data_IF_831951395695
#
_entry.id   IF_831951395695
#
_cell.length_a   1.000
_cell.length_b   1.000
_cell.length_c   1.000
_cell.angle_alpha   90.00
_cell.angle_beta   90.00
_cell.angle_gamma   90.00
#
_symmetry.space_group_name_H-M   'P 1'
#
loop_
_entity.id
_entity.type
_entity.pdbx_description
1 polymer ?
#
# COMPACT_ATOMS: atom_id res chain seq x y z
N UNK A 1 -4.35 -16.80 -13.99
CA UNK A 1 -6.17 -15.70 -13.62
C UNK A 1 -4.90 -14.19 -13.07
N UNK A 2 -6.15 -13.70 -13.68
CA UNK A 2 -5.50 -12.14 -13.01
C UNK A 2 -5.94 -11.93 -11.64
N UNK A 3 -4.69 -10.72 -11.24
CA UNK A 3 -5.35 -10.97 -9.48
C UNK A 3 -5.82 -9.91 -9.32
N UNK A 4 -6.67 -9.96 -8.39
CA UNK A 4 -7.50 -8.20 -8.23
C UNK A 4 -6.10 -7.30 -7.43
N UNK A 5 -7.06 -5.90 -8.15
CA UNK A 5 -5.45 -4.79 -7.51
C UNK A 5 -5.96 -4.52 -6.02
N UNK A 6 -5.35 -4.56 -5.21
CA UNK A 6 -5.68 -4.06 -4.20
C UNK A 6 -4.63 -2.79 -3.49
N UNK A 7 -5.33 -2.42 -2.15
CA UNK A 7 -4.86 -1.10 -2.04
C UNK A 7 -4.66 -1.36 -0.58
N UNK A 8 -3.96 -0.35 0.39
CA UNK A 8 -3.74 -0.70 2.09
C UNK A 8 -4.04 1.00 2.61
N UNK A 9 -4.68 1.05 3.41
CA UNK A 9 -5.19 2.26 3.80
C UNK A 9 -3.85 2.47 5.25
N UNK A 10 -2.90 2.87 5.21
CA UNK A 10 -1.87 2.86 5.92
C UNK A 10 -0.47 3.14 6.02
N UNK A 11 0.58 3.79 5.99
CA UNK A 11 2.20 3.00 5.20
C UNK A 11 2.88 2.76 6.67
N UNK A 12 2.73 3.04 7.85
CA UNK A 12 3.97 3.04 8.92
C UNK A 12 3.15 2.46 10.02
N UNK A 13 2.22 2.10 9.94
CA UNK A 13 1.67 1.35 11.47
C UNK A 13 2.09 0.00 11.11
N UNK A 14 2.56 -1.06 12.33
CA UNK A 14 2.36 -2.18 12.56
C UNK A 14 1.37 -2.89 11.43
N UNK A 15 0.32 -2.51 11.60
CA UNK A 15 -0.50 -3.60 11.10
C UNK A 15 -0.41 -3.21 9.49
N UNK A 16 -0.64 -2.15 9.38
CA UNK A 16 0.10 -1.98 7.84
C UNK A 16 0.74 -2.89 7.48
N UNK A 17 2.03 -2.64 7.81
CA UNK A 17 3.18 -2.94 7.30
C UNK A 17 3.05 -4.95 7.55
N UNK A 18 2.27 -5.63 8.36
CA UNK A 18 1.88 -7.09 8.12
C UNK A 18 0.91 -7.13 7.26
N UNK A 19 0.26 -6.29 6.74
CA UNK A 19 -0.55 -6.36 5.22
C UNK A 19 0.52 -6.27 4.03
N UNK A 20 1.69 -5.38 3.80
CA UNK A 20 2.36 -5.40 3.07
C UNK A 20 2.94 -7.26 3.09
N UNK A 21 3.55 -7.71 4.22
CA UNK A 21 4.16 -8.90 4.42
C UNK A 21 3.56 -10.03 3.45
N UNK A 22 2.10 -9.87 4.01
CA UNK A 22 1.28 -11.15 3.75
C UNK A 22 1.08 -10.63 2.23
N UNK A 23 0.40 -9.23 1.66
CA UNK A 23 0.25 -9.40 -0.01
C UNK A 23 1.40 -8.93 -0.64
N UNK A 24 2.81 -9.58 -0.14
CA UNK A 24 3.66 -9.46 -0.92
C UNK A 24 3.66 -10.87 -1.92
N UNK A 25 3.58 -10.98 -3.09
CA UNK A 25 3.71 -12.50 -3.97
C UNK A 25 2.23 -13.14 -3.52
N UNK A 26 1.53 -12.43 -3.01
CA UNK A 26 -0.26 -13.54 -2.76
C UNK A 26 -0.65 -13.73 -4.30
N UNK A 27 -1.23 -15.18 -4.23
CA UNK A 27 -1.75 -15.57 -5.54
C UNK A 27 -2.90 -14.47 -6.01
N UNK A 28 -3.47 -14.09 -5.06
CA UNK A 28 -4.93 -13.62 -5.39
C UNK A 28 -4.95 -11.94 -5.87
N UNK A 29 -4.07 -11.58 -5.16
CA UNK A 29 -4.39 -10.30 -4.80
C UNK A 29 -2.64 -9.49 -5.09
N UNK A 30 -2.62 -8.31 -5.72
CA UNK A 30 -1.66 -7.40 -6.67
C UNK A 30 -1.71 -6.15 -5.19
N UNK A 31 -0.72 -5.76 -4.60
CA UNK A 31 -0.85 -4.81 -3.80
C UNK A 31 -0.48 -3.55 -5.08
N UNK A 32 -1.32 -2.48 -5.21
CA UNK A 32 -0.64 -1.19 -6.36
C UNK A 32 -0.40 0.14 -5.89
N UNK A 33 -1.43 0.17 -4.40
CA UNK A 33 -1.24 1.62 -3.95
C UNK A 33 -1.38 1.47 -2.33
N UNK A 34 -0.86 2.62 -1.44
CA UNK A 34 -0.93 2.24 -0.26
C UNK A 34 -0.87 3.69 0.32
N UNK A 35 -1.54 4.06 1.13
CA UNK A 35 -2.20 5.80 1.50
C UNK A 35 -1.70 5.78 2.61
N UNK A 36 -1.61 6.97 3.06
CA UNK A 36 -0.74 7.17 4.06
C UNK A 36 -1.27 8.63 4.56
N UNK A 37 -1.05 8.73 5.56
CA UNK A 37 -1.34 10.29 6.85
C UNK A 37 -0.57 11.65 6.41
N UNK A 38 -0.54 12.75 6.85
CA UNK A 38 0.36 14.20 6.18
C UNK A 38 2.11 13.36 6.35
N UNK A 39 2.62 12.88 7.21
CA UNK A 39 3.51 12.48 7.24
C UNK A 39 4.59 11.30 7.01
N UNK A 40 3.98 10.66 5.59
CA UNK A 40 4.13 9.88 5.11
C UNK A 40 3.71 9.99 3.31
N UNK A 41 2.61 10.67 3.07
CA UNK A 41 2.04 10.81 2.05
C UNK A 41 3.23 11.45 1.10
N UNK A 42 3.45 10.99 -0.67
CA UNK A 42 4.17 11.42 -0.90
C UNK A 42 5.39 10.97 -0.94
N UNK A 43 5.59 10.11 -0.39
CA UNK A 43 7.05 9.95 0.17
C UNK A 43 6.83 8.43 -0.82
N UNK A 44 8.14 7.95 -1.24
CA UNK A 44 8.08 6.73 -1.37
C UNK A 44 8.21 5.35 -0.49
N UNK A 45 7.45 4.32 -0.56
CA UNK A 45 7.70 3.56 0.69
C UNK A 45 8.69 2.79 0.72
N UNK A 46 9.70 2.86 0.16
CA UNK A 46 10.90 2.38 0.53
C UNK A 46 11.26 3.59 1.61
N UNK A 47 11.52 4.32 1.35
CA UNK A 47 11.73 5.79 2.52
C UNK A 47 11.41 5.26 4.52
N UNK A 48 9.86 4.85 4.01
CA UNK A 48 9.29 3.99 5.23
C UNK A 48 9.71 3.75 6.04
N UNK A 49 10.33 3.90 7.52
CA UNK A 49 10.52 2.92 8.42
C UNK A 49 10.14 1.44 8.18
N UNK A 50 10.59 0.13 8.28
CA UNK A 50 9.89 -1.10 8.72
C UNK A 50 10.25 -1.39 9.83
N UNK A 51 9.25 -1.49 10.67
CA UNK A 51 9.14 -1.97 12.01
C UNK A 51 8.88 -3.45 12.30
N UNK A 52 9.16 -3.79 11.53
CA UNK A 52 8.77 -5.79 11.63
C UNK A 52 10.49 -6.13 11.46
N UNK A 53 10.37 -7.15 12.83
CA UNK A 53 11.45 -8.12 12.51
C UNK A 53 11.70 -9.01 11.57
N UNK A 54 10.88 -9.18 10.94
CA UNK A 54 11.02 -9.84 9.20
C UNK A 54 11.21 -9.04 8.09
N UNK A 55 12.20 -9.65 7.46
CA UNK A 55 12.87 -8.62 6.57
C UNK A 55 11.85 -8.07 5.44
N UNK A 56 12.03 -6.65 5.44
CA UNK A 56 10.81 -6.09 3.83
C UNK A 56 10.61 -6.85 2.97
N UNK A 57 9.43 -7.06 2.43
CA UNK A 57 8.84 -7.48 1.14
C UNK A 57 9.82 -7.24 -0.15
N UNK A 58 9.93 -7.28 -0.76
CA UNK A 58 10.04 -6.68 -1.79
C UNK A 58 9.15 -6.42 -3.41
N UNK A 59 9.11 -4.94 -3.11
CA UNK A 59 7.46 -4.71 -3.80
C UNK A 59 7.74 -3.65 -4.91
N UNK A 60 7.19 -3.30 -5.87
CA UNK A 60 6.85 -2.64 -6.82
C UNK A 60 7.57 -1.16 -6.20
N UNK A 61 8.32 -0.67 -6.92
CA UNK A 61 8.40 1.00 -5.97
C UNK A 61 6.64 1.84 -5.97
N UNK A 62 6.25 2.37 -4.57
CA UNK A 62 5.27 2.91 -4.61
C UNK A 62 4.97 4.76 -4.10
N UNK A 63 4.31 5.29 -4.33
CA UNK A 63 4.87 6.77 -3.61
C UNK A 63 3.49 6.07 -2.89
N UNK A 64 3.61 6.37 -1.85
CA UNK A 64 2.66 7.08 -0.44
C UNK A 64 1.62 7.54 -0.90
N UNK A 65 0.65 7.63 -1.49
CA UNK A 65 -0.64 8.66 -1.51
C UNK A 65 -1.52 9.02 -0.16
N UNK A 66 -2.17 10.32 -0.24
CA UNK A 66 -2.56 11.08 0.60
C UNK A 66 -3.81 10.65 1.00
N UNK A 67 -4.05 10.21 2.36
CA UNK A 67 -5.05 9.61 2.48
C UNK A 67 -6.09 10.67 2.32
N UNK A 68 -6.31 11.72 3.24
CA UNK A 68 -6.52 13.19 2.98
C UNK A 68 -7.26 13.51 2.16
N UNK A 69 -6.69 12.96 1.26
CA UNK A 69 -7.22 13.68 -0.33
C UNK A 69 -8.22 13.36 -0.78
N UNK A 70 -9.10 14.59 -1.23
CA UNK A 70 -11.25 14.41 -1.12
C UNK A 70 -11.03 13.71 -2.97
N UNK A 71 -10.28 13.00 -3.70
CA UNK A 71 -9.81 12.43 -4.60
C UNK A 71 -9.25 11.46 -4.84
N UNK A 72 -9.07 10.94 -3.59
CA UNK A 72 -8.26 9.35 -3.10
C UNK A 72 -9.23 8.39 -3.85
N UNK A 73 -10.45 8.37 -3.09
CA UNK A 73 -11.20 7.26 -4.09
C UNK A 73 -11.24 7.13 -5.57
N UNK A 74 -10.96 7.85 -6.21
CA UNK A 74 -11.11 8.34 -7.52
C UNK A 74 -9.55 7.75 -7.88
N UNK A 75 -8.79 8.46 -7.27
CA UNK A 75 -7.39 7.58 -7.77
C UNK A 75 -6.96 6.72 -7.33
N UNK A 76 -7.56 5.69 -6.57
CA UNK A 76 -7.66 4.32 -6.12
C UNK A 76 -8.38 3.45 -6.99
N UNK A 77 -9.78 3.93 -7.92
CA UNK A 77 -10.27 3.47 -8.88
C UNK A 77 -9.20 3.50 -10.38
N UNK A 78 -9.24 4.82 -10.47
CA UNK A 78 -8.10 4.77 -11.94
C UNK A 78 -7.01 4.10 -11.59
N UNK A 79 -5.97 3.71 -10.79
CA UNK A 79 -5.20 2.66 -10.34
C UNK A 79 -5.79 1.00 -10.80
N UNK A 80 -7.26 1.18 -10.82
CA UNK A 80 -8.13 -0.67 -11.11
C UNK A 80 -7.89 -1.15 -9.77
N UNK A 81 -8.00 -0.65 -8.80
CA UNK A 81 -8.61 -1.08 -7.21
C UNK A 81 -9.06 -1.71 -7.08
N UNK A 82 -10.13 -2.69 -6.41
CA UNK A 82 -11.04 -3.35 -6.78
C UNK A 82 -11.12 -3.59 -4.93
N UNK A 83 -10.57 -3.36 -3.97
CA UNK A 83 -10.55 -4.17 -2.49
C UNK A 83 -9.17 -3.20 -1.83
N UNK A 84 -10.09 -2.48 -0.63
CA UNK A 84 -9.07 -1.64 0.21
C UNK A 84 -8.64 -2.59 1.32
N UNK A 85 -7.62 -2.85 1.83
CA UNK A 85 -7.65 -2.99 3.30
C UNK A 85 -7.36 -2.27 4.46
#
# INVERSE_FOLDING_TARGET
MAKRLCAILGASGIVSQRLQQRLANHPWFELVAICGGPDTAGKPLSSIEWKLEQQRPTLAEITVLDLSNSKICKQLLELGVSIVF
#
